data_IF_095908971675
#
_entry.id   IF_095908971675
#
_cell.length_a   1.000
_cell.length_b   1.000
_cell.length_c   1.000
_cell.angle_alpha   90.00
_cell.angle_beta   90.00
_cell.angle_gamma   90.00
#
_symmetry.space_group_name_H-M   'P 1'
#
loop_
_entity.id
_entity.type
_entity.pdbx_description
1 polymer ?
#
# COMPACT_ATOMS: atom_id res chain seq x y z
N UNK A 1 -26.45 -21.38 25.96
CA UNK A 1 -25.92 -21.35 27.20
C UNK A 1 -24.06 -20.77 27.12
N UNK A 2 -24.11 -19.61 28.46
CA UNK A 2 -22.40 -18.96 28.35
C UNK A 2 -22.12 -19.95 29.24
N UNK A 3 -20.91 -20.25 29.34
CA UNK A 3 -19.65 -21.10 29.64
C UNK A 3 -19.38 -20.28 30.66
N UNK A 4 -19.24 -21.00 32.67
CA UNK A 4 -19.45 -19.99 33.13
C UNK A 4 -18.08 -19.74 33.58
N UNK A 5 -17.02 -20.54 32.98
CA UNK A 5 -15.64 -20.39 33.01
C UNK A 5 -14.89 -19.37 32.06
N UNK A 6 -15.51 -18.85 31.35
CA UNK A 6 -14.93 -17.50 30.95
C UNK A 6 -15.67 -16.16 31.44
N UNK A 7 -14.84 -15.59 31.72
CA UNK A 7 -13.95 -14.24 32.11
C UNK A 7 -15.57 -12.95 30.98
N UNK A 8 -16.14 -12.56 31.78
CA UNK A 8 -17.32 -11.20 31.62
C UNK A 8 -16.65 -10.57 30.33
N UNK A 9 -15.58 -9.74 30.79
CA UNK A 9 -14.58 -9.24 29.95
C UNK A 9 -14.46 -9.60 28.72
N UNK A 10 -13.91 -11.09 28.48
CA UNK A 10 -13.93 -11.85 27.46
C UNK A 10 -14.80 -11.63 26.45
N UNK A 11 -15.94 -11.86 26.94
CA UNK A 11 -17.19 -12.35 26.20
C UNK A 11 -17.47 -10.89 25.25
N UNK A 12 -17.50 -9.65 26.67
CA UNK A 12 -17.74 -8.38 25.85
C UNK A 12 -16.55 -8.21 24.88
N UNK A 13 -15.43 -8.45 25.47
CA UNK A 13 -14.17 -7.71 24.23
C UNK A 13 -14.72 -8.81 23.20
N UNK A 14 -14.54 -10.05 22.67
CA UNK A 14 -15.45 -10.86 21.63
C UNK A 14 -16.80 -10.10 20.92
N UNK A 15 -17.81 -9.93 21.66
CA UNK A 15 -18.65 -9.03 21.15
C UNK A 15 -18.62 -7.80 20.58
N UNK A 16 -17.84 -6.87 21.58
CA UNK A 16 -17.43 -5.34 20.76
C UNK A 16 -16.44 -5.71 19.51
N UNK A 17 -15.31 -6.61 19.49
CA UNK A 17 -14.68 -6.86 18.35
C UNK A 17 -15.52 -7.36 16.83
N UNK A 18 -16.27 -8.14 17.39
CA UNK A 18 -17.25 -8.46 16.08
C UNK A 18 -17.93 -7.17 15.50
N UNK A 19 -18.86 -6.42 16.50
CA UNK A 19 -19.47 -5.41 16.33
C UNK A 19 -19.04 -4.57 15.70
N UNK A 20 -17.88 -4.23 16.46
CA UNK A 20 -16.66 -2.87 15.52
C UNK A 20 -16.44 -3.16 13.79
N UNK A 21 -15.77 -5.05 14.02
CA UNK A 21 -15.49 -5.57 12.26
C UNK A 21 -16.93 -5.25 11.42
N UNK A 22 -17.94 -5.22 11.82
CA UNK A 22 -19.51 -5.36 11.12
C UNK A 22 -19.15 -3.25 10.37
N UNK A 23 -19.20 -2.80 11.75
CA UNK A 23 -19.97 -1.69 11.36
C UNK A 23 -18.59 -0.57 11.30
N UNK A 24 -17.75 -0.62 11.97
CA UNK A 24 -16.36 0.56 11.71
C UNK A 24 -15.54 0.77 10.71
N UNK A 25 -15.34 1.90 10.46
CA UNK A 25 -14.26 1.83 8.85
C UNK A 25 -13.23 1.24 8.88
N UNK A 26 -12.59 0.30 7.72
CA UNK A 26 -11.57 -0.30 7.15
C UNK A 26 -10.44 1.13 7.67
N UNK A 27 -9.31 0.81 8.61
CA UNK A 27 -7.98 1.65 8.90
C UNK A 27 -7.10 0.73 8.13
N UNK A 28 -6.49 1.79 7.18
CA UNK A 28 -5.41 1.36 6.27
C UNK A 28 -3.83 2.06 7.24
N UNK A 29 -3.14 1.20 7.32
CA UNK A 29 -1.80 2.04 7.71
C UNK A 29 -0.83 1.82 6.29
N UNK A 30 -0.16 2.85 6.25
CA UNK A 30 0.54 2.82 5.04
C UNK A 30 2.02 3.08 5.64
N UNK A 31 3.21 3.08 4.78
CA UNK A 31 4.39 3.45 4.99
C UNK A 31 4.79 4.38 5.08
N UNK A 32 4.04 5.49 4.41
CA UNK A 32 4.12 6.76 4.90
C UNK A 32 2.72 7.69 4.53
N UNK A 33 3.02 8.98 5.08
CA UNK A 33 2.19 10.10 4.62
C UNK A 33 1.74 10.59 3.45
N UNK A 34 2.77 10.41 2.57
CA UNK A 34 2.41 10.45 1.11
C UNK A 34 1.53 9.34 0.46
N UNK A 35 1.97 8.20 1.14
CA UNK A 35 1.17 7.01 0.20
C UNK A 35 -0.52 7.20 0.77
N UNK A 36 -0.81 7.80 2.31
CA UNK A 36 -1.84 7.62 3.00
C UNK A 36 -2.49 8.48 1.91
N UNK A 37 -2.29 9.75 1.93
CA UNK A 37 -2.56 11.37 0.53
C UNK A 37 -3.01 10.89 -0.44
N UNK A 38 -1.88 9.72 -1.32
CA UNK A 38 -2.38 9.53 -2.63
C UNK A 38 -3.66 8.47 -2.55
N UNK A 39 -3.43 7.38 -2.30
CA UNK A 39 -4.33 6.74 -2.00
C UNK A 39 -6.23 6.67 -1.87
N UNK A 40 -6.24 8.28 -0.39
CA UNK A 40 -7.20 8.24 -0.35
C UNK A 40 -7.49 9.66 -1.07
N UNK A 41 -7.12 10.10 -2.16
CA UNK A 41 -7.28 10.67 -3.37
C UNK A 41 -7.79 9.77 -4.58
N UNK A 42 -6.95 8.67 -4.82
CA UNK A 42 -7.15 7.38 -5.53
C UNK A 42 -8.50 7.20 -5.28
N UNK A 43 -9.02 6.84 -4.21
CA UNK A 43 -10.19 6.18 -3.63
C UNK A 43 -11.48 7.16 -4.33
N UNK A 44 -11.14 8.70 -3.58
CA UNK A 44 -12.62 9.48 -4.03
C UNK A 44 -12.46 9.50 -5.69
N UNK A 45 -12.11 9.47 -6.69
CA UNK A 45 -12.03 9.39 -7.95
C UNK A 45 -12.73 7.89 -8.54
N UNK A 46 -11.72 6.83 -8.39
CA UNK A 46 -12.01 5.40 -8.46
C UNK A 46 -13.68 4.82 -7.82
N UNK A 47 -13.35 4.98 -6.38
CA UNK A 47 -14.56 4.36 -5.48
C UNK A 47 -14.89 5.38 -4.88
N UNK A 48 -15.71 6.48 -5.28
CA UNK A 48 -16.37 7.91 -4.39
C UNK A 48 -16.87 7.02 -3.29
N UNK A 49 -17.89 5.80 -3.14
CA UNK A 49 -19.06 5.70 -2.67
C UNK A 49 -18.15 4.69 -0.99
N UNK A 50 -16.56 5.04 -1.62
CA UNK A 50 -16.21 4.31 -0.53
C UNK A 50 -15.53 4.53 0.47
N UNK A 51 -15.38 6.13 -0.07
CA UNK A 51 -14.84 7.00 0.71
C UNK A 51 -15.81 7.30 1.97
N UNK A 52 -14.73 7.51 3.50
CA UNK A 52 -15.27 7.57 4.83
C UNK A 52 -15.27 5.97 4.96
N UNK A 53 -15.64 4.68 4.28
CA UNK A 53 -15.76 3.66 4.61
C UNK A 53 -14.41 2.90 4.82
N UNK A 54 -13.26 3.30 3.85
CA UNK A 54 -11.96 3.10 3.82
C UNK A 54 -10.89 4.46 4.38
N UNK A 55 -10.63 4.09 5.76
CA UNK A 55 -9.32 5.33 6.37
C UNK A 55 -8.12 4.89 6.15
N UNK A 56 -7.50 6.01 5.68
CA UNK A 56 -6.04 6.17 5.67
C UNK A 56 -5.63 6.55 6.27
N UNK A 57 -4.53 6.26 7.81
CA UNK A 57 -4.23 6.62 8.85
C UNK A 57 -3.47 8.02 8.39
N UNK A 58 -3.31 8.78 8.68
CA UNK A 58 -2.62 10.42 9.19
C UNK A 58 -1.47 9.82 9.90
N UNK A 59 -0.04 10.91 8.81
CA UNK A 59 0.95 10.16 9.83
C UNK A 59 1.95 11.86 9.72
N UNK A 60 1.32 12.75 9.72
CA UNK A 60 1.03 14.19 9.51
C UNK A 60 2.60 14.34 10.62
N UNK A 61 2.40 14.41 11.67
CA UNK A 61 3.15 14.16 12.93
C UNK A 61 4.22 13.51 13.31
N UNK A 62 4.63 12.46 12.58
CA UNK A 62 5.49 11.34 12.20
C UNK A 62 6.49 11.83 11.77
N UNK A 63 8.13 11.68 12.48
CA UNK A 63 8.85 12.11 11.41
C UNK A 63 9.77 10.41 10.50
N UNK A 64 9.54 9.66 11.15
CA UNK A 64 9.76 8.31 10.37
C UNK A 64 9.31 7.20 9.23
N UNK A 65 9.21 7.25 8.10
CA UNK A 65 8.36 6.32 7.22
C UNK A 65 9.16 5.04 7.18
N UNK A 66 8.37 4.48 6.14
CA UNK A 66 8.64 3.24 5.53
C UNK A 66 8.37 1.69 6.42
N UNK A 67 8.78 0.48 5.72
CA UNK A 67 8.26 -0.81 6.16
C UNK A 67 8.25 -1.17 7.59
N UNK A 68 9.39 -0.75 8.20
CA UNK A 68 10.04 -1.11 9.43
C UNK A 68 9.00 0.16 10.49
N UNK A 69 8.80 0.92 10.37
CA UNK A 69 7.80 2.32 11.16
C UNK A 69 6.27 1.42 10.94
N UNK A 70 5.59 0.79 9.73
CA UNK A 70 4.13 0.17 9.40
C UNK A 70 4.28 -1.00 10.51
N UNK A 71 5.35 -1.60 10.44
CA UNK A 71 5.77 -3.38 11.65
C UNK A 71 5.39 -2.88 13.01
N UNK A 72 5.78 -1.31 13.09
CA UNK A 72 5.94 -1.42 14.98
C UNK A 72 4.48 -0.26 15.21
N UNK A 73 4.05 0.16 14.13
CA UNK A 73 2.66 0.52 14.46
C UNK A 73 1.25 -0.47 14.48
N UNK A 74 1.65 -1.57 13.70
CA UNK A 74 1.12 -2.77 13.94
C UNK A 74 0.26 -3.58 14.90
N UNK A 75 2.01 -3.52 15.67
CA UNK A 75 2.22 -3.88 16.61
C UNK A 75 1.93 -3.29 17.99
N UNK A 76 2.28 -1.79 17.58
CA UNK A 76 1.33 -1.02 18.67
C UNK A 76 -0.03 -0.62 18.42
N UNK A 77 -0.64 -0.88 17.71
CA UNK A 77 -2.34 -1.16 17.06
C UNK A 77 -3.20 -2.28 18.07
N UNK A 78 -2.09 -3.55 18.03
CA UNK A 78 -2.55 -4.78 18.36
C UNK A 78 -2.26 -4.91 19.79
N UNK A 79 -1.22 -3.81 20.50
CA UNK A 79 -0.92 -3.54 21.70
C UNK A 79 -2.20 -2.84 22.51
N UNK A 80 -2.84 -1.67 22.23
CA UNK A 80 -3.71 -1.00 21.99
C UNK A 80 -4.98 -1.68 22.04
N UNK A 81 -5.22 -2.65 21.93
CA UNK A 81 -6.37 -3.81 21.91
C UNK A 81 -7.74 -2.58 20.63
N UNK A 82 -6.83 -1.96 19.70
CA UNK A 82 -7.63 -1.95 18.49
C UNK A 82 -8.45 -2.67 17.57
N UNK A 83 -10.13 -2.53 17.85
CA UNK A 83 -10.84 -3.76 17.62
C UNK A 83 -11.28 -3.74 16.35
N UNK A 84 -11.22 -2.31 15.66
CA UNK A 84 -10.98 -2.27 13.95
C UNK A 84 -10.68 -3.48 13.12
N UNK A 85 -10.86 -3.16 11.99
CA UNK A 85 -10.41 -4.05 10.55
C UNK A 85 -9.07 -3.20 10.64
N UNK A 86 -7.61 -3.57 10.72
CA UNK A 86 -6.83 -2.81 10.72
C UNK A 86 -5.79 -3.84 9.39
N UNK A 87 -5.39 -2.64 8.01
CA UNK A 87 -5.02 -3.55 7.06
C UNK A 87 -3.55 -2.89 7.45
N UNK A 88 -2.76 -3.42 7.23
CA UNK A 88 -0.97 -2.87 7.04
C UNK A 88 -0.65 -3.08 5.48
N UNK A 89 -0.29 -2.28 4.37
CA UNK A 89 -0.15 -2.31 3.12
C UNK A 89 0.93 -1.25 3.05
N UNK A 90 1.92 -2.19 2.26
CA UNK A 90 2.83 -2.10 2.10
C UNK A 90 3.03 -1.73 0.47
N UNK A 91 4.52 -1.51 0.20
CA UNK A 91 5.00 -1.30 -1.24
C UNK A 91 5.46 -2.78 -1.53
N UNK A 92 5.58 -2.78 -2.91
CA UNK A 92 5.82 -4.08 -3.65
C UNK A 92 7.08 -4.15 -3.98
N UNK A 93 8.11 -4.47 -3.05
CA UNK A 93 9.83 -4.05 -3.17
C UNK A 93 10.33 -4.79 -2.30
N UNK A 94 11.71 -5.32 -2.26
CA UNK A 94 12.51 -6.51 -1.30
C UNK A 94 12.21 -5.28 0.41
N UNK A 95 12.27 -4.81 0.47
CA UNK A 95 12.51 -3.95 1.87
C UNK A 95 11.04 -3.92 2.66
N UNK A 96 10.37 -3.78 2.62
CA UNK A 96 9.02 -4.29 2.76
C UNK A 96 8.45 -5.36 2.82
N UNK A 97 8.99 -6.56 1.67
CA UNK A 97 8.84 -8.05 2.05
C UNK A 97 9.81 -8.02 3.54
N UNK A 98 11.17 -8.03 3.42
CA UNK A 98 12.22 -8.36 4.36
C UNK A 98 11.57 -7.83 5.29
N UNK A 99 10.96 -6.53 5.99
CA UNK A 99 10.65 -5.76 7.00
C UNK A 99 9.49 -6.22 7.58
N UNK A 100 8.06 -7.01 6.93
CA UNK A 100 6.85 -7.01 7.60
C UNK A 100 7.18 -8.85 7.25
N UNK A 101 8.03 -9.86 7.59
CA UNK A 101 8.28 -10.62 7.25
C UNK A 101 7.89 -11.76 8.58
N UNK A 102 8.19 -10.87 9.49
CA UNK A 102 7.63 -11.51 10.88
C UNK A 102 6.29 -11.51 11.15
N UNK A 103 5.43 -9.99 10.84
CA UNK A 103 4.03 -10.00 10.83
C UNK A 103 3.82 -10.88 10.37
N UNK A 104 3.83 -10.47 8.89
CA UNK A 104 3.46 -12.49 8.13
C UNK A 104 3.22 -13.85 8.43
N UNK A 105 4.02 -14.04 9.50
CA UNK A 105 4.86 -15.43 10.14
C UNK A 105 3.48 -15.36 11.91
N UNK A 106 4.03 -14.14 12.06
CA UNK A 106 3.11 -14.16 13.32
C UNK A 106 2.02 -14.62 13.34
N UNK A 107 1.39 -14.39 14.94
CA UNK A 107 -0.38 -14.38 14.88
C UNK A 107 -0.72 -13.56 15.54
N UNK A 108 -1.24 -12.60 14.55
CA UNK A 108 -2.13 -11.47 14.26
C UNK A 108 -3.42 -11.74 14.71
N UNK A 109 -4.33 -10.80 15.69
CA UNK A 109 -5.65 -10.72 15.44
C UNK A 109 -6.32 -11.34 13.96
N UNK A 110 -7.66 -11.65 14.26
CA UNK A 110 -8.55 -11.94 12.71
C UNK A 110 -8.67 -10.77 12.21
N UNK A 111 -8.93 -9.45 13.26
CA UNK A 111 -9.19 -8.53 12.51
C UNK A 111 -8.10 -7.54 11.80
N UNK A 112 -7.09 -8.38 11.82
CA UNK A 112 -5.50 -7.53 11.39
C UNK A 112 -5.21 -8.47 10.08
N UNK A 113 -4.78 -7.66 9.05
CA UNK A 113 -3.85 -8.08 7.70
C UNK A 113 -3.31 -7.49 7.47
N UNK A 114 -2.07 -7.77 6.40
CA UNK A 114 -0.90 -7.33 6.40
C UNK A 114 -0.54 -7.41 4.50
N UNK A 115 -0.88 -7.14 3.70
CA UNK A 115 -0.88 -7.08 2.46
C UNK A 115 0.38 -6.31 1.62
N UNK A 116 1.25 -6.57 0.33
CA UNK A 116 1.77 -5.94 -0.29
C UNK A 116 0.95 -5.06 -1.81
N UNK A 117 1.25 -4.53 -2.27
CA UNK A 117 0.59 -3.59 -3.48
C UNK A 117 0.87 -4.94 -4.48
N UNK A 118 -0.39 -5.25 -5.04
CA UNK A 118 -0.66 -6.23 -5.92
C UNK A 118 0.80 -6.10 -6.96
N UNK A 119 0.88 -7.50 -7.83
CA UNK A 119 2.10 -7.56 -8.78
C UNK A 119 1.07 -7.23 -10.02
N UNK A 120 1.82 -6.17 -10.79
CA UNK A 120 1.53 -5.51 -12.26
C UNK A 120 1.94 -6.07 -13.96
N UNK A 121 1.46 -6.25 -14.38
CA UNK A 121 1.40 -6.30 -15.45
C UNK A 121 2.65 -5.46 -16.14
N UNK A 122 2.76 -4.41 -15.99
CA UNK A 122 3.36 -3.33 -16.47
C UNK A 122 4.56 -3.63 -15.83
N UNK A 123 5.08 -4.19 -14.71
CA UNK A 123 6.10 -4.15 -13.69
C UNK A 123 7.05 -5.52 -14.10
N UNK A 124 6.14 -6.48 -15.17
CA UNK A 124 6.84 -7.80 -15.52
C UNK A 124 8.01 -7.94 -16.50
N UNK A 125 8.07 -6.55 -16.92
CA UNK A 125 9.04 -5.71 -18.56
C UNK A 125 9.35 -4.48 -18.29
N UNK A 126 9.90 -4.10 -17.10
CA UNK A 126 9.75 -3.18 -17.12
C UNK A 126 11.59 -2.47 -17.37
N UNK A 127 11.99 -1.24 -17.58
CA UNK A 127 13.44 -0.89 -17.70
C UNK A 127 14.13 -0.60 -16.60
N UNK A 128 15.44 -1.20 -16.03
CA UNK A 128 15.83 -0.86 -15.44
C UNK A 128 17.60 -0.72 -15.43
N UNK A 129 18.31 -0.21 -14.77
CA UNK A 129 19.53 0.51 -14.74
C UNK A 129 20.75 -0.33 -14.10
N UNK A 130 21.35 -0.87 -14.80
CA UNK A 130 22.39 -1.62 -13.64
C UNK A 130 23.61 -0.66 -12.79
N UNK A 131 24.50 -0.93 -11.90
CA UNK A 131 25.07 0.04 -10.84
C UNK A 131 26.24 0.53 -12.18
N UNK A 132 26.65 0.07 -13.01
CA UNK A 132 27.52 0.75 -14.12
C UNK A 132 27.33 0.77 -15.40
N UNK A 133 25.96 0.56 -15.67
CA UNK A 133 25.60 0.78 -17.17
C UNK A 133 24.08 1.73 -17.54
N UNK A 134 24.33 2.79 -18.54
CA UNK A 134 23.25 3.67 -18.50
C UNK A 134 22.38 3.12 -19.69
N UNK A 135 22.66 2.10 -20.28
CA UNK A 135 21.65 1.25 -21.19
C UNK A 135 20.70 0.86 -20.32
N UNK A 136 19.07 0.60 -20.33
CA UNK A 136 18.21 0.10 -19.86
C UNK A 136 18.27 -1.16 -20.05
N UNK A 137 17.79 -2.23 -19.18
CA UNK A 137 17.85 -4.34 -19.08
C UNK A 137 16.36 -4.28 -18.73
N UNK A 138 15.52 -4.64 -19.73
CA UNK A 138 13.93 -5.07 -18.77
C UNK A 138 13.90 -6.06 -18.38
N UNK A 139 13.46 -6.02 -17.05
CA UNK A 139 13.59 -7.28 -16.24
C UNK A 139 11.84 -7.30 -14.98
N UNK A 140 11.68 -7.72 -14.17
CA UNK A 140 10.81 -8.02 -13.85
C UNK A 140 11.19 -7.11 -12.44
N UNK A 141 10.11 -6.25 -12.22
CA UNK A 141 10.59 -5.77 -11.20
C UNK A 141 9.81 -5.51 -9.84
N UNK A 142 8.36 -6.30 -10.12
CA UNK A 142 7.26 -6.83 -9.26
C UNK A 142 8.36 -7.16 -8.03
N UNK A 143 7.88 -7.08 -6.84
CA UNK A 143 8.66 -7.76 -5.35
C UNK A 143 9.96 -7.07 -5.21
N UNK A 144 10.51 -6.45 -6.28
CA UNK A 144 11.75 -5.82 -5.85
C UNK A 144 11.80 -4.07 -6.06
N UNK A 145 11.23 -3.70 -6.27
CA UNK A 145 11.20 -2.06 -6.68
C UNK A 145 9.62 -1.37 -6.91
N UNK A 146 8.22 -2.29 -6.66
CA UNK A 146 7.19 -2.09 -6.76
C UNK A 146 6.78 -1.04 -5.69
N UNK A 147 6.80 0.62 -5.89
CA UNK A 147 6.49 1.29 -4.95
C UNK A 147 5.21 1.64 -5.31
N UNK A 148 4.58 2.61 -4.42
CA UNK A 148 3.39 3.82 -4.84
C UNK A 148 3.64 4.08 -6.10
N UNK A 149 4.74 5.30 -6.26
CA UNK A 149 4.44 5.91 -7.66
C UNK A 149 4.26 4.72 -9.22
N UNK A 150 4.47 4.10 -9.22
CA UNK A 150 4.81 2.66 -10.24
C UNK A 150 3.38 2.18 -10.53
N UNK A 151 2.02 2.94 -9.74
CA UNK A 151 0.69 2.17 -9.17
C UNK A 151 -0.10 3.56 -10.37
N UNK A 152 0.48 4.93 -9.94
CA UNK A 152 -0.55 5.90 -10.04
C UNK A 152 -1.00 6.10 -11.70
N UNK A 153 -0.14 5.53 -12.83
CA UNK A 153 -0.50 5.42 -14.11
C UNK A 153 0.46 5.84 -15.04
N UNK A 154 0.35 4.85 -15.69
CA UNK A 154 1.79 4.85 -17.14
C UNK A 154 2.27 6.05 -17.56
N UNK A 155 0.87 7.13 -17.65
CA UNK A 155 1.56 8.25 -18.41
C UNK A 155 2.37 9.43 -17.35
N UNK A 156 2.23 9.17 -16.04
CA UNK A 156 2.57 9.73 -15.40
C UNK A 156 4.35 9.07 -15.12
N UNK A 157 4.27 7.61 -15.42
CA UNK A 157 6.02 7.03 -15.42
C UNK A 157 6.64 7.75 -16.63
N UNK A 158 6.54 7.98 -17.70
CA UNK A 158 6.68 8.38 -18.85
C UNK A 158 7.29 9.89 -19.17
N UNK A 159 8.80 9.68 -19.27
CA UNK A 159 9.06 10.80 -20.06
C UNK A 159 9.69 11.14 -21.19
N UNK A 160 9.47 11.89 -22.08
CA UNK A 160 9.77 11.98 -23.46
C UNK A 160 9.83 10.67 -24.24
N UNK A 161 8.50 9.93 -24.29
CA UNK A 161 8.31 8.56 -24.37
C UNK A 161 8.88 7.66 -24.29
N UNK A 162 9.41 7.68 -23.24
CA UNK A 162 10.12 6.54 -22.29
C UNK A 162 9.71 5.88 -20.53
N UNK A 163 9.34 4.67 -20.34
CA UNK A 163 9.31 5.24 -18.69
C UNK A 163 10.49 5.01 -17.86
N UNK A 164 10.55 6.11 -16.88
CA UNK A 164 11.20 6.43 -15.66
C UNK A 164 11.87 4.95 -15.28
N UNK A 165 13.17 4.65 -15.54
CA UNK A 165 13.80 3.58 -15.08
C UNK A 165 14.05 2.88 -13.35
N UNK A 166 14.16 1.83 -13.27
CA UNK A 166 14.38 1.39 -11.76
C UNK A 166 16.17 1.59 -11.65
N UNK A 167 16.53 2.24 -10.49
CA UNK A 167 18.05 1.96 -10.22
C UNK A 167 17.96 0.62 -9.68
N UNK A 168 18.82 -0.43 -9.36
CA UNK A 168 19.44 -1.38 -9.17
C UNK A 168 20.24 -0.64 -7.92
N UNK A 169 19.74 -0.82 -6.44
CA UNK A 169 20.15 -0.06 -5.13
C UNK A 169 21.39 -0.84 -4.57
N UNK A 170 20.97 -2.28 -4.36
CA UNK A 170 21.77 -3.39 -3.19
C UNK A 170 20.84 -4.73 -3.59
N UNK A 171 21.54 -5.48 -2.59
CA UNK A 171 21.02 -6.95 -2.33
C UNK A 171 21.13 -7.20 -1.04
N UNK A 172 19.27 -8.11 -0.88
CA UNK A 172 19.31 -8.32 0.22
C UNK A 172 19.29 -9.94 0.59
N UNK A 173 19.93 -10.15 1.05
CA UNK A 173 20.64 -11.36 1.41
C UNK A 173 18.88 -12.13 2.28
N UNK A 174 18.79 -12.22 3.08
CA UNK A 174 17.73 -12.73 3.89
C UNK A 174 16.54 -12.75 2.77
N UNK A 175 16.23 -12.17 1.51
CA UNK A 175 15.27 -12.57 0.45
C UNK A 175 16.18 -12.87 -0.49
N UNK A 176 17.21 -13.02 -0.93
CA UNK A 176 17.90 -13.57 -1.80
C UNK A 176 17.51 -12.74 -2.86
N UNK A 177 16.96 -11.53 -2.93
CA UNK A 177 16.99 -10.81 -4.38
C UNK A 177 17.47 -9.33 -4.14
N UNK A 178 17.47 -8.42 -5.23
CA UNK A 178 17.98 -7.45 -5.35
C UNK A 178 16.86 -6.53 -5.37
N UNK A 179 17.07 -5.00 -4.73
CA UNK A 179 16.06 -4.21 -4.56
C UNK A 179 16.82 -2.90 -5.35
N UNK A 180 15.81 -2.38 -5.60
CA UNK A 180 15.82 -1.26 -6.99
C UNK A 180 14.51 -0.15 -6.10
N UNK A 181 14.84 1.20 -6.63
CA UNK A 181 14.25 2.08 -6.43
C UNK A 181 14.00 3.19 -7.97
N UNK A 182 13.24 4.32 -8.03
CA UNK A 182 13.22 5.42 -8.56
C UNK A 182 13.56 6.04 -8.04
N UNK A 183 14.41 7.23 -9.02
CA UNK A 183 15.14 8.43 -8.93
C UNK A 183 13.79 10.07 -8.18
N UNK A 184 14.43 10.30 -6.81
CA UNK A 184 13.53 10.61 -5.78
C UNK A 184 13.14 12.22 -6.60
N UNK A 185 13.81 12.74 -7.48
CA UNK A 185 12.98 13.89 -8.06
C UNK A 185 11.97 13.46 -9.09
N UNK A 186 12.18 12.33 -9.89
CA UNK A 186 11.30 11.41 -10.67
C UNK A 186 9.66 11.22 -9.54
N UNK A 187 10.33 10.84 -8.76
CA UNK A 187 8.95 10.31 -7.34
C UNK A 187 7.90 11.75 -7.29
N UNK A 188 8.76 12.66 -7.12
CA UNK A 188 8.25 13.73 -6.62
C UNK A 188 7.11 14.64 -8.16
N UNK A 189 7.90 14.57 -9.12
CA UNK A 189 7.31 14.96 -10.31
C UNK A 189 6.23 13.75 -10.59
N UNK A 190 5.93 12.49 -10.58
CA UNK A 190 4.97 11.74 -10.63
C UNK A 190 3.81 11.68 -9.31
N UNK A 191 4.17 12.19 -8.41
CA UNK A 191 3.56 12.80 -7.22
C UNK A 191 2.70 13.96 -7.46
N UNK A 192 3.36 14.93 -7.79
CA UNK A 192 2.17 16.18 -8.08
C UNK A 192 1.83 16.22 -9.35
N UNK A 193 1.77 15.48 -10.34
CA UNK A 193 1.53 14.89 -12.05
C UNK A 193 -0.05 13.63 -10.91
N UNK A 194 0.16 13.08 -10.35
CA UNK A 194 -0.84 12.30 -9.89
C UNK A 194 -1.92 13.33 -9.45
N UNK A 195 -1.74 14.26 -8.00
CA UNK A 195 -2.27 15.49 -7.53
C UNK A 195 -3.44 15.96 -8.73
N UNK A 196 -2.75 16.73 -9.95
CA UNK A 196 -3.57 17.32 -10.95
C UNK A 196 -4.23 16.38 -11.64
N UNK A 197 -3.94 15.63 -12.37
CA UNK A 197 -4.95 14.17 -12.81
C UNK A 197 -5.86 13.92 -11.86
N UNK A 198 -5.61 13.87 -10.76
CA UNK A 198 -7.11 13.56 -9.39
C UNK A 198 -8.05 14.51 -9.47
N UNK A 199 -7.19 15.69 -9.39
CA UNK A 199 -7.60 17.26 -9.60
C UNK A 199 -8.61 17.41 -11.20
N UNK A 200 -8.49 17.13 -12.28
CA UNK A 200 -9.03 17.06 -13.12
C UNK A 200 -10.35 16.27 -13.55
N UNK A 201 -9.80 14.90 -12.75
CA UNK A 201 -10.30 13.61 -12.91
C UNK A 201 -12.07 14.35 -12.28
N UNK A 202 -12.10 14.99 -11.03
CA UNK A 202 -13.41 15.32 -9.85
C UNK A 202 -13.87 16.19 -10.44
N UNK A 203 -13.38 17.29 -11.36
CA UNK A 203 -13.75 18.43 -12.08
C UNK A 203 -14.21 17.97 -13.18
N UNK A 204 -13.63 17.12 -13.98
CA UNK A 204 -14.50 16.58 -15.12
C UNK A 204 -14.20 14.98 -15.34
N UNK A 205 -15.08 14.30 -15.41
CA UNK A 205 -15.32 12.92 -14.90
C UNK A 205 -15.06 12.23 -16.30
N UNK A 206 -15.52 12.77 -17.82
CA UNK A 206 -15.07 12.58 -18.90
C UNK A 206 -13.66 12.30 -19.05
N UNK A 207 -12.89 13.11 -18.69
CA UNK A 207 -11.39 13.62 -18.57
C UNK A 207 -10.71 12.19 -17.55
N UNK A 208 -11.16 11.53 -16.69
CA UNK A 208 -10.56 10.27 -16.09
C UNK A 208 -10.93 8.63 -16.76
N UNK A 209 -12.02 8.67 -18.06
CA UNK A 209 -11.90 7.96 -19.26
C UNK A 209 -10.92 7.40 -19.77
N UNK A 210 -9.89 9.03 -20.31
CA UNK A 210 -8.81 8.64 -20.81
C UNK A 210 -8.01 8.78 -20.11
N UNK A 211 -8.03 8.15 -18.70
CA UNK A 211 -6.62 8.15 -17.68
C UNK A 211 -6.15 6.64 -17.54
N UNK A 212 -5.05 6.98 -17.16
CA UNK A 212 -4.47 4.99 -16.56
C UNK A 212 -4.69 4.93 -15.57
N UNK A 213 -6.00 4.42 -14.38
CA UNK A 213 -6.27 4.08 -12.99
C UNK A 213 -5.45 2.54 -12.72
N UNK A 214 -4.94 2.14 -13.53
CA UNK A 214 -5.47 0.42 -13.60
C UNK A 214 -4.16 -0.24 -11.61
N UNK A 215 -3.45 0.63 -12.21
CA UNK A 215 -2.73 0.53 -10.81
C UNK A 215 -3.50 0.61 -9.49
N UNK A 216 -3.68 1.93 -8.99
CA UNK A 216 -4.61 2.31 -8.10
C UNK A 216 -5.33 1.77 -8.01
N UNK A 217 -6.50 1.23 -9.06
CA UNK A 217 -7.27 0.06 -8.83
C UNK A 217 -7.02 -1.07 -8.27
N UNK A 218 -5.78 -2.05 -8.47
CA UNK A 218 -5.50 -2.99 -8.19
C UNK A 218 -4.76 -2.89 -7.29
N UNK A 219 -4.56 -1.56 -6.53
CA UNK A 219 -4.58 -1.59 -4.40
C UNK A 219 -5.18 -1.36 -3.93
N UNK A 220 -6.59 -1.01 -4.52
CA UNK A 220 -7.97 -0.20 -4.06
C UNK A 220 -8.63 -1.78 -3.95
N UNK A 221 -8.41 -2.53 -4.80
CA UNK A 221 -9.17 -3.84 -4.90
C UNK A 221 -8.38 -4.93 -3.51
N UNK A 222 -7.44 -5.00 -3.40
CA UNK A 222 -6.58 -5.83 -2.38
C UNK A 222 -6.83 -5.43 -0.95
N UNK A 223 -7.29 -4.09 -0.98
CA UNK A 223 -7.83 -3.28 0.30
C UNK A 223 -9.44 -3.81 0.36
N UNK A 224 -9.48 -3.65 -0.41
CA UNK A 224 -11.68 -4.34 -0.31
C UNK A 224 -11.54 -6.10 -0.11
N UNK A 225 -10.72 -6.34 -0.56
CA UNK A 225 -10.73 -8.32 -0.88
C UNK A 225 -9.82 -8.49 0.25
N UNK A 226 -9.01 -7.66 1.52
CA UNK A 226 -7.91 -8.21 2.46
C UNK A 226 -8.33 -9.17 3.20
N UNK A 227 -9.76 -8.87 3.55
CA UNK A 227 -10.54 -9.79 4.75
C UNK A 227 -11.46 -11.06 3.85
N UNK A 228 -11.80 -11.33 2.99
CA UNK A 228 -12.30 -12.33 2.19
C UNK A 228 -12.09 -13.21 2.41
N UNK A 229 -10.82 -13.87 2.59
CA UNK A 229 -10.08 -15.03 2.59
C UNK A 229 -10.15 -14.88 4.35
N UNK A 230 -9.90 -16.33 4.74
CA UNK A 230 -9.30 -16.19 6.41
C UNK A 230 -8.09 -16.63 6.13
#
# INVERSE_FOLDING_TARGET
LLDPTTPITDLERQDRTARVATDAPLIVLTEGSTDASLLSLALSVTHPHLVGFVRFMDFSNRPEGGAASLAKLVTSFEAAGVANRVLALADNDTAAHDALKKLKTGRLPNSYRVRHYPDLPLLSDYPTLGPQSNDPVFMDVNRKAGILEMYLGRELLEEHGRLAPVQWTGYVKSLKAYQGAIDDQIKRRIQTAFRKKVTLALNNPRAATNQDWTGVRAIIETILTAFDTP
#
